data_IF_160046340049
#
_entry.id   IF_160046340049
#
_cell.length_a   1.000
_cell.length_b   1.000
_cell.length_c   1.000
_cell.angle_alpha   90.00
_cell.angle_beta   90.00
_cell.angle_gamma   90.00
#
_symmetry.space_group_name_H-M   'P 1'
#
loop_
_entity.id
_entity.type
_entity.pdbx_description
1 polymer ?
#
# COMPACT_ATOMS: atom_id res chain seq x y z
N UNK A 1 -3.55 -8.68 -18.01
CA UNK A 1 -2.80 -8.11 -18.95
C UNK A 1 -3.02 -6.63 -18.91
N UNK A 2 -3.30 -5.89 -18.38
CA UNK A 2 -3.58 -4.40 -18.62
C UNK A 2 -2.83 -3.64 -17.94
N UNK A 3 -2.40 -4.18 -16.59
CA UNK A 3 -1.18 -3.31 -16.16
C UNK A 3 0.35 -3.74 -16.94
N UNK A 4 0.58 -4.79 -17.32
CA UNK A 4 1.75 -4.49 -17.94
C UNK A 4 1.85 -3.52 -19.51
N UNK A 5 0.62 -3.61 -20.38
CA UNK A 5 0.61 -2.28 -21.62
C UNK A 5 0.70 -1.23 -21.13
N UNK A 6 -0.18 -0.95 -19.83
CA UNK A 6 -0.29 0.27 -18.97
C UNK A 6 1.06 0.86 -18.34
N UNK A 7 1.18 0.10 -17.74
CA UNK A 7 2.87 0.55 -16.99
C UNK A 7 4.41 -0.10 -17.05
N UNK A 8 3.76 -1.54 -17.33
CA UNK A 8 4.76 -2.52 -17.28
C UNK A 8 5.88 -2.10 -18.72
N UNK A 9 5.25 -1.94 -19.46
CA UNK A 9 5.85 -1.19 -20.86
C UNK A 9 7.03 -0.74 -21.03
N UNK A 10 6.23 0.54 -20.18
CA UNK A 10 7.49 1.90 -19.78
C UNK A 10 8.53 1.46 -18.96
N UNK A 11 8.85 0.26 -18.48
CA UNK A 11 10.17 -0.47 -17.70
C UNK A 11 10.31 -1.42 -18.19
N UNK A 12 10.28 -1.48 -19.26
CA UNK A 12 10.46 -2.59 -20.37
C UNK A 12 11.87 -3.21 -20.16
N UNK A 13 12.81 -1.59 -20.32
CA UNK A 13 14.15 -1.49 -20.38
C UNK A 13 15.01 -2.03 -19.10
N UNK A 14 14.16 -1.61 -17.76
CA UNK A 14 14.64 -2.07 -16.66
C UNK A 14 14.73 -3.49 -16.05
N UNK A 15 13.57 -4.03 -16.75
CA UNK A 15 12.79 -5.76 -16.71
C UNK A 15 13.45 -6.77 -17.47
N UNK A 16 13.42 -6.60 -18.56
CA UNK A 16 13.66 -6.90 -19.77
C UNK A 16 12.15 -7.83 -20.02
N UNK A 17 11.56 -7.21 -19.97
CA UNK A 17 9.95 -7.78 -20.46
C UNK A 17 9.34 -8.15 -18.99
N UNK A 18 7.89 -8.72 -19.82
CA UNK A 18 6.76 -9.01 -18.92
C UNK A 18 7.26 -9.87 -17.79
N UNK A 19 7.86 -10.71 -17.86
CA UNK A 19 7.68 -11.96 -17.16
C UNK A 19 8.83 -11.78 -15.90
N UNK A 20 9.91 -10.63 -15.71
CA UNK A 20 10.38 -9.71 -14.77
C UNK A 20 9.74 -8.88 -14.31
N UNK A 21 9.32 -7.87 -14.88
CA UNK A 21 8.17 -6.91 -14.44
C UNK A 21 7.57 -7.68 -13.38
N UNK A 22 6.60 -9.32 -13.71
CA UNK A 22 5.86 -9.24 -12.80
C UNK A 22 5.81 -10.16 -11.72
N UNK A 23 7.42 -10.50 -12.15
CA UNK A 23 8.47 -11.48 -10.85
C UNK A 23 8.76 -10.61 -9.79
N UNK A 24 9.42 -9.48 -9.82
CA UNK A 24 9.67 -8.12 -9.49
C UNK A 24 9.07 -8.03 -8.27
N UNK A 25 7.93 -7.57 -8.63
CA UNK A 25 6.55 -7.19 -7.56
C UNK A 25 5.89 -8.25 -7.35
N UNK A 26 5.96 -9.83 -7.80
CA UNK A 26 6.24 -10.72 -6.84
C UNK A 26 6.92 -11.21 -5.30
N UNK A 27 8.43 -11.20 -5.81
CA UNK A 27 9.07 -10.44 -5.02
C UNK A 27 9.60 -9.53 -4.19
N UNK A 28 8.37 -8.25 -4.12
CA UNK A 28 8.63 -7.47 -2.97
C UNK A 28 7.29 -7.73 -2.10
N UNK A 29 6.07 -8.15 -2.91
CA UNK A 29 5.04 -8.49 -2.12
C UNK A 29 5.37 -9.87 -0.96
N UNK A 30 6.31 -10.55 -1.18
CA UNK A 30 7.25 -11.81 -0.35
C UNK A 30 8.23 -11.05 0.11
N UNK A 31 8.38 -10.02 0.38
CA UNK A 31 9.47 -9.37 1.53
C UNK A 31 9.03 -8.29 2.54
N UNK A 32 7.79 -7.97 1.87
CA UNK A 32 6.69 -6.95 2.68
C UNK A 32 6.00 -7.48 3.14
N UNK A 33 5.28 -8.01 4.13
CA UNK A 33 4.32 -8.86 4.30
C UNK A 33 3.52 -7.74 5.22
N UNK A 34 2.46 -6.90 4.40
CA UNK A 34 1.99 -5.71 5.28
C UNK A 34 1.26 -6.01 6.37
N UNK A 35 0.37 -7.59 6.00
CA UNK A 35 -0.72 -7.91 7.08
C UNK A 35 0.39 -8.27 8.06
N UNK A 36 1.02 -8.82 8.57
CA UNK A 36 2.33 -9.96 9.53
C UNK A 36 2.36 -8.06 10.54
N UNK A 37 3.18 -7.03 9.28
CA UNK A 37 3.50 -5.71 9.80
C UNK A 37 2.63 -5.17 10.54
N UNK A 38 1.43 -4.78 9.94
CA UNK A 38 0.19 -3.95 10.69
C UNK A 38 -0.20 -5.03 12.06
N UNK A 39 -0.18 -6.32 11.45
CA UNK A 39 -0.66 -7.47 12.90
C UNK A 39 0.38 -7.31 14.42
N UNK A 40 1.42 -7.08 14.21
CA UNK A 40 2.65 -6.70 14.89
C UNK A 40 2.20 -5.45 15.68
N UNK A 41 1.59 -4.71 15.49
CA UNK A 41 0.96 -3.60 15.44
C UNK A 41 0.06 -3.48 16.50
N UNK A 42 -0.31 -4.58 15.88
CA UNK A 42 -2.51 -4.88 17.00
C UNK A 42 -3.24 -4.12 15.71
N UNK A 43 -2.83 -3.82 14.43
CA UNK A 43 -3.93 -3.85 13.95
C UNK A 43 -4.15 -4.70 12.79
N UNK A 44 -5.33 -4.74 13.26
CA UNK A 44 -6.14 -6.29 12.10
C UNK A 44 -7.15 -5.40 10.96
N UNK A 45 -7.30 -6.00 10.08
CA UNK A 45 -8.37 -6.26 9.45
C UNK A 45 -9.85 -7.04 10.04
N UNK A 46 -10.25 -6.35 10.69
CA UNK A 46 -11.83 -6.95 11.60
C UNK A 46 -12.77 -6.20 11.56
N UNK A 47 -12.55 -4.93 10.82
CA UNK A 47 -13.56 -3.96 10.92
C UNK A 47 -13.66 -2.47 11.64
N UNK A 48 -12.53 -3.12 12.88
CA UNK A 48 -12.15 -1.34 13.49
C UNK A 48 -11.58 -0.36 12.87
N UNK A 49 -11.70 0.66 13.72
CA UNK A 49 -11.11 1.69 13.51
C UNK A 49 -9.50 1.98 14.04
N UNK A 50 -8.56 3.09 13.26
CA UNK A 50 -7.07 2.91 13.46
C UNK A 50 -6.83 4.23 12.94
N UNK A 51 -5.92 4.87 14.13
CA UNK A 51 -5.53 6.18 13.47
C UNK A 51 -4.42 6.11 12.40
N UNK A 52 -4.34 6.93 11.56
CA UNK A 52 -3.13 7.12 10.25
C UNK A 52 -1.27 7.57 10.66
N UNK A 53 -1.82 7.88 11.46
CA UNK A 53 -0.50 7.72 12.54
C UNK A 53 0.14 6.49 13.11
N UNK A 54 -0.60 5.78 13.58
CA UNK A 54 -0.54 4.50 14.45
C UNK A 54 -0.17 3.83 13.28
N UNK A 55 -0.82 3.29 11.93
CA UNK A 55 -0.56 2.73 10.84
C UNK A 55 0.61 3.43 10.11
N UNK A 56 0.62 4.58 9.93
CA UNK A 56 2.34 5.14 9.29
C UNK A 56 3.37 4.91 10.05
N UNK A 57 3.64 4.87 11.23
CA UNK A 57 4.68 4.66 12.15
C UNK A 57 5.12 2.56 12.19
N UNK A 58 4.04 2.16 12.33
CA UNK A 58 4.03 0.75 11.87
C UNK A 58 4.99 0.23 10.97
N UNK A 59 4.16 0.84 9.72
CA UNK A 59 4.90 0.24 8.76
C UNK A 59 6.29 1.19 7.95
N UNK A 60 6.73 2.75 8.74
CA UNK A 60 7.78 3.58 8.38
C UNK A 60 8.66 2.47 9.63
N UNK A 61 8.19 2.19 11.00
CA UNK A 61 9.39 1.05 11.46
C UNK A 61 9.82 -0.07 11.12
N UNK A 62 8.93 -1.33 10.21
CA UNK A 62 9.27 -2.27 9.79
C UNK A 62 9.56 -2.01 8.81
N UNK A 63 9.89 -0.87 7.67
CA UNK A 63 10.48 -0.89 6.28
C UNK A 63 11.49 -0.02 6.03
N UNK A 64 11.73 1.08 7.11
CA UNK A 64 12.06 2.25 7.10
C UNK A 64 11.75 3.05 6.24
N UNK A 65 11.18 2.90 5.84
CA UNK A 65 10.18 4.11 4.22
C UNK A 65 8.91 4.34 4.88
N UNK A 66 8.79 5.50 4.03
CA UNK A 66 7.89 6.28 4.19
C UNK A 66 6.65 5.73 3.36
N UNK A 67 5.27 5.29 3.44
CA UNK A 67 4.27 4.60 2.87
C UNK A 67 3.62 5.79 1.98
N UNK A 68 2.72 5.44 1.04
CA UNK A 68 1.97 6.25 0.51
C UNK A 68 0.45 5.07 0.73
N UNK A 69 -0.48 6.02 0.93
CA UNK A 69 -1.72 5.86 1.41
C UNK A 69 -2.63 6.30 0.31
N UNK A 70 -3.65 5.69 0.13
CA UNK A 70 -5.09 5.76 -0.39
C UNK A 70 -6.21 5.60 0.23
N UNK A 71 -7.32 6.17 0.44
CA UNK A 71 -8.53 5.83 0.61
C UNK A 71 -9.42 5.85 -0.10
N UNK A 72 -10.39 5.21 -0.20
CA UNK A 72 -11.88 5.11 -0.58
C UNK A 72 -13.23 5.01 0.10
N UNK A 73 -14.29 5.31 -0.15
CA UNK A 73 -15.38 4.73 0.99
C UNK A 73 -16.17 3.51 0.76
N UNK A 74 -16.62 2.87 1.74
CA UNK A 74 -16.97 1.84 1.77
C UNK A 74 -18.76 1.61 1.45
N UNK A 75 -19.13 0.50 1.04
CA UNK A 75 -20.83 0.90 1.07
C UNK A 75 -21.75 1.29 2.19
N UNK A 76 -21.10 1.68 2.90
CA UNK A 76 -21.08 2.45 3.94
C UNK A 76 -21.50 4.23 4.63
N UNK A 77 -20.56 4.08 3.56
CA UNK A 77 -20.06 5.81 3.32
C UNK A 77 -18.64 6.16 4.04
N UNK A 78 -18.45 4.51 4.94
CA UNK A 78 -16.85 5.27 5.96
C UNK A 78 -15.76 5.35 4.90
N UNK A 79 -14.64 6.05 5.03
CA UNK A 79 -13.26 6.01 4.43
C UNK A 79 -12.68 5.15 4.94
N UNK A 80 -12.46 4.25 3.94
CA UNK A 80 -10.96 2.94 4.43
C UNK A 80 -9.69 3.21 3.91
N UNK A 81 -8.98 2.73 4.59
CA UNK A 81 -8.00 2.44 3.67
C UNK A 81 -7.61 1.62 2.80
N UNK A 82 -6.97 1.76 1.49
CA UNK A 82 -6.32 0.87 0.71
C UNK A 82 -4.58 0.97 0.28
N UNK A 83 -3.61 0.16 0.20
CA UNK A 83 -2.68 -0.26 -0.16
C UNK A 83 -2.58 -0.47 -1.78
N UNK A 84 -2.18 0.51 -1.82
CA UNK A 84 -1.40 0.51 -3.65
C UNK A 84 -0.13 -0.56 -3.57
N UNK A 85 -0.19 -1.55 -4.51
CA UNK A 85 1.25 -2.23 -4.39
C UNK A 85 1.44 -2.27 -5.92
N UNK A 86 2.25 -1.36 -5.98
CA UNK A 86 2.54 -1.04 -7.26
C UNK A 86 4.65 -0.37 -7.15
N UNK A 87 5.57 -1.33 -7.12
CA UNK A 87 6.62 -0.89 -6.86
C UNK A 87 7.77 -1.93 -7.04
N UNK A 88 9.05 -2.51 -7.28
CA UNK A 88 9.46 -3.16 -7.11
C UNK A 88 10.69 -3.37 -5.89
N UNK A 89 10.60 -1.82 -5.20
CA UNK A 89 11.42 -1.70 -4.34
C UNK A 89 10.67 -0.45 -3.84
N UNK A 90 10.94 -0.59 -2.07
CA UNK A 90 10.11 0.26 -0.99
C UNK A 90 11.37 1.81 -1.44
N UNK A 91 10.74 2.86 -1.43
CA UNK A 91 11.37 4.17 -1.35
C UNK A 91 10.76 4.83 -0.65
N UNK A 92 10.93 5.81 -0.51
CA UNK A 92 10.15 6.82 0.43
C UNK A 92 9.40 7.86 -0.52
N UNK A 93 7.93 7.57 -0.11
CA UNK A 93 7.20 8.70 -0.82
C UNK A 93 7.54 10.50 -0.63
N UNK A 94 8.14 10.58 -0.92
CA UNK A 94 8.98 12.12 -0.97
C UNK A 94 7.57 13.15 -1.35
N UNK A 95 6.43 12.70 -2.01
CA UNK A 95 4.91 13.54 -2.10
C UNK A 95 4.80 13.59 -0.79
N UNK A 96 4.33 14.78 -0.57
CA UNK A 96 3.62 15.24 0.73
C UNK A 96 2.74 14.32 1.18
N UNK A 97 2.90 13.57 2.45
CA UNK A 97 1.64 12.77 2.94
C UNK A 97 0.65 13.21 3.23
N UNK A 98 0.02 14.22 2.83
CA UNK A 98 -1.47 14.84 2.32
C UNK A 98 -1.61 15.01 0.87
N UNK A 99 -1.65 13.47 0.08
CA UNK A 99 -2.24 13.67 -1.23
C UNK A 99 -3.23 14.34 -1.28
N UNK A 100 -3.06 15.49 -2.06
CA UNK A 100 -4.53 16.33 -2.79
C UNK A 100 -5.59 15.76 -3.46
N UNK A 101 -4.94 14.36 -3.20
CA UNK A 101 -6.37 13.61 -3.84
C UNK A 101 -7.13 12.63 -3.17
N UNK A 102 -7.92 12.98 -2.06
CA UNK A 102 -8.37 12.13 -1.44
C UNK A 102 -7.85 11.99 -0.29
N UNK A 103 -7.85 13.27 1.11
CA UNK A 103 -7.33 12.93 2.14
C UNK A 103 -8.40 11.99 2.98
N UNK A 104 -7.45 10.85 3.09
CA UNK A 104 -7.59 9.32 4.26
C UNK A 104 -7.56 10.25 5.42
N UNK A 105 -8.94 10.28 5.99
CA UNK A 105 -9.52 10.52 7.22
C UNK A 105 -8.26 10.41 8.59
N UNK A 106 -8.05 10.94 9.63
CA UNK A 106 -6.99 10.82 10.87
C UNK A 106 -7.39 9.15 10.80
N UNK A 107 -8.54 8.84 11.18
CA UNK A 107 -9.60 7.75 11.67
C UNK A 107 -10.33 6.99 10.76
N UNK A 108 -9.65 6.03 10.21
CA UNK A 108 -10.10 5.03 8.94
C UNK A 108 -10.62 3.22 9.86
N UNK A 109 -11.41 3.00 8.74
CA UNK A 109 -11.89 1.59 8.80
C UNK A 109 -10.54 0.84 8.25
N UNK A 110 -10.46 -0.24 8.84
CA UNK A 110 -9.69 -1.50 8.56
C UNK A 110 -10.72 -2.74 8.31
N UNK A 111 -11.44 -2.84 6.97
CA UNK A 111 -12.00 -3.84 6.86
C UNK A 111 -11.98 -5.78 6.62
N UNK A 112 -12.48 -6.20 7.45
CA UNK A 112 -12.11 -7.50 7.22
C UNK A 112 -11.50 -8.13 5.83
N UNK A 113 -10.78 -8.84 5.78
CA UNK A 113 -10.63 -10.06 5.22
C UNK A 113 -11.55 -10.47 4.36
N UNK A 114 -11.73 -10.79 3.31
CA UNK A 114 -13.18 -11.83 2.63
C UNK A 114 -12.35 -13.06 2.24
#
# INVERSE_FOLDING_TARGET
>A
MQEWQKYGTCAESLFGGQYQYFHAGLNLRKKIDMLQILSNAGIHPNGSFYEMTAVFNAIQKATIHLPGFICNKDKSGNKQLCGNTAGTRIIDCLGNPRSNTGQCPENFKFPPLK
#
